data_IF_634113381004
#
_entry.id   IF_634113381004
#
_cell.length_a   1.000
_cell.length_b   1.000
_cell.length_c   1.000
_cell.angle_alpha   90.00
_cell.angle_beta   90.00
_cell.angle_gamma   90.00
#
_symmetry.space_group_name_H-M   'P 1'
#
loop_
_entity.id
_entity.type
_entity.pdbx_description
1 polymer ?
#
# COMPACT_ATOMS: atom_id res chain seq x y z
N UNK A 1 15.54 1.75 -0.07
CA UNK A 1 14.06 2.15 -0.93
C UNK A 1 14.31 0.84 -1.77
N UNK A 2 13.14 0.14 -1.37
CA UNK A 2 12.47 -1.15 -2.13
C UNK A 2 11.11 -1.17 -1.94
N UNK A 3 10.41 0.07 -2.12
CA UNK A 3 8.96 0.00 -1.69
C UNK A 3 8.36 -0.03 -3.23
N UNK A 4 7.52 -0.95 -3.64
CA UNK A 4 6.88 -1.26 -4.38
C UNK A 4 6.00 -0.03 -5.36
N UNK A 5 5.55 0.25 -6.34
CA UNK A 5 4.36 1.21 -6.41
C UNK A 5 3.79 -0.13 -7.21
N UNK A 6 2.14 -0.14 -7.33
CA UNK A 6 1.38 -0.51 -8.45
C UNK A 6 0.55 0.79 -8.50
N UNK A 7 -0.23 0.37 -10.03
CA UNK A 7 -0.86 1.05 -10.52
C UNK A 7 -2.37 0.45 -10.60
N UNK A 8 -3.39 0.88 -10.82
CA UNK A 8 -4.77 0.92 -11.27
C UNK A 8 -5.72 2.31 -11.64
N UNK A 9 -6.82 1.42 -11.91
CA UNK A 9 -7.88 2.62 -11.61
C UNK A 9 -8.63 2.43 -10.44
N UNK A 10 -8.55 3.10 -9.18
CA UNK A 10 -8.80 2.76 -7.79
C UNK A 10 -10.26 4.10 -7.46
N UNK A 11 -10.65 4.51 -8.46
CA UNK A 11 -11.45 5.39 -7.99
C UNK A 11 -12.55 5.28 -9.19
N UNK A 12 -12.41 4.55 -10.45
CA UNK A 12 -13.63 4.37 -11.96
C UNK A 12 -13.05 5.43 -12.31
N UNK A 13 -12.76 6.92 -12.70
CA UNK A 13 -12.36 8.10 -13.31
C UNK A 13 -11.91 7.06 -14.64
N UNK A 14 -11.28 6.43 -14.92
CA UNK A 14 -10.50 6.05 -16.39
C UNK A 14 -8.95 6.37 -15.98
N UNK A 15 -8.60 6.97 -15.47
CA UNK A 15 -7.38 7.61 -15.45
C UNK A 15 -6.49 6.46 -14.36
N UNK A 16 -5.19 6.24 -15.02
CA UNK A 16 -4.47 5.22 -13.81
C UNK A 16 -3.82 6.29 -12.59
N UNK A 17 -4.22 5.77 -11.58
CA UNK A 17 -3.71 5.88 -10.37
C UNK A 17 -2.35 5.20 -9.85
N UNK A 18 -2.07 5.50 -8.75
CA UNK A 18 -0.52 5.24 -8.46
C UNK A 18 -0.93 5.05 -6.72
N UNK A 19 -0.44 4.06 -6.41
CA UNK A 19 0.22 3.33 -5.38
C UNK A 19 1.87 3.09 -5.17
N UNK A 20 1.85 4.03 -3.88
CA UNK A 20 3.54 4.21 -3.53
C UNK A 20 3.73 3.58 -2.24
N UNK A 21 4.71 2.30 -2.10
CA UNK A 21 4.38 1.99 -0.65
C UNK A 21 5.55 2.03 -0.19
N UNK A 22 5.75 2.48 1.40
CA UNK A 22 6.54 2.90 2.25
C UNK A 22 6.75 1.73 3.55
N UNK A 23 7.20 0.62 3.10
CA UNK A 23 7.38 -0.06 4.40
C UNK A 23 8.57 0.19 5.39
N UNK A 24 8.40 -0.04 6.47
CA UNK A 24 9.00 0.15 7.36
C UNK A 24 10.44 -0.19 7.50
N UNK A 25 11.50 0.61 7.51
CA UNK A 25 12.83 0.32 7.43
C UNK A 25 13.36 -0.68 8.02
N UNK A 26 14.06 -1.46 7.81
CA UNK A 26 14.51 -2.87 8.46
C UNK A 26 15.17 -2.49 10.29
N UNK A 27 15.80 -1.00 10.51
CA UNK A 27 16.14 -1.00 11.49
C UNK A 27 15.48 -0.37 12.13
N UNK A 28 14.00 0.01 12.29
CA UNK A 28 13.35 0.75 13.06
C UNK A 28 11.93 -0.34 12.91
N UNK A 29 11.86 -1.25 12.19
CA UNK A 29 10.87 -1.87 11.46
C UNK A 29 9.93 -2.51 12.85
N UNK A 30 10.41 -2.58 14.20
CA UNK A 30 8.94 -3.06 15.52
C UNK A 30 8.88 -2.16 15.86
N UNK A 31 8.74 -0.59 15.45
CA UNK A 31 8.33 0.48 15.98
C UNK A 31 7.08 1.16 14.54
N UNK A 32 7.28 0.63 13.51
CA UNK A 32 6.59 1.10 12.36
C UNK A 32 6.24 -0.22 11.74
N UNK A 33 4.34 0.30 11.13
CA UNK A 33 3.89 -0.74 10.75
C UNK A 33 3.82 -1.09 9.16
N UNK A 34 4.50 0.00 8.58
CA UNK A 34 4.11 0.40 7.12
C UNK A 34 3.51 0.94 6.69
N UNK A 35 3.73 1.55 5.42
CA UNK A 35 2.43 2.58 4.84
C UNK A 35 2.44 2.38 3.35
N UNK A 36 1.27 2.26 3.12
CA UNK A 36 1.24 2.57 1.27
C UNK A 36 -0.13 3.71 1.07
N UNK A 37 0.64 4.59 0.23
CA UNK A 37 -0.16 5.80 -0.11
C UNK A 37 -0.71 5.72 -1.48
N UNK A 38 -2.17 5.94 -1.90
CA UNK A 38 -3.39 6.18 -3.14
C UNK A 38 -2.98 7.32 -3.47
N UNK A 39 -2.17 7.64 -4.64
CA UNK A 39 -2.60 8.84 -5.58
C UNK A 39 -3.32 9.03 -6.87
N UNK A 40 -4.47 9.63 -7.16
CA UNK A 40 -5.41 9.61 -7.84
C UNK A 40 -4.66 10.45 -9.21
N UNK A 41 -5.20 9.53 -10.39
CA UNK A 41 -4.34 10.38 -11.56
C UNK A 41 -5.82 10.88 -12.20
N UNK A 42 -5.34 12.17 -13.04
CA UNK A 42 -4.29 11.90 -13.99
C UNK A 42 -3.04 13.12 -13.29
N UNK A 43 -1.45 11.94 -13.03
CA UNK A 43 -0.93 12.61 -12.45
C UNK A 43 -0.15 13.24 -13.69
N UNK A 44 0.48 14.45 -13.07
CA UNK A 44 1.50 15.31 -13.94
C UNK A 44 3.25 14.93 -13.01
N UNK A 45 4.30 14.87 -14.05
CA UNK A 45 5.74 14.69 -13.98
C UNK A 45 5.94 15.91 -12.70
N UNK A 46 6.43 15.42 -11.61
CA UNK A 46 6.41 15.86 -10.79
C UNK A 46 7.19 15.19 -8.95
N UNK A 47 6.95 16.59 -8.11
CA UNK A 47 6.91 15.51 -6.67
C UNK A 47 5.22 15.42 -6.34
N UNK A 48 5.15 14.34 -5.88
CA UNK A 48 4.04 14.03 -4.80
C UNK A 48 4.75 13.39 -3.28
N UNK A 49 3.58 14.52 -2.44
CA UNK A 49 4.52 13.94 -0.46
C UNK A 49 3.10 13.54 -0.19
N UNK A 50 2.91 13.03 0.77
CA UNK A 50 2.45 11.88 1.57
C UNK A 50 0.76 12.91 1.86
N UNK A 51 1.00 13.55 2.16
CA UNK A 51 -0.22 15.31 1.74
C UNK A 51 -0.99 14.97 0.79
N UNK A 52 -0.36 14.63 -0.24
CA UNK A 52 -1.38 14.77 -1.90
C UNK A 52 -2.03 13.17 -1.88
N UNK A 53 -1.68 12.38 -1.10
CA UNK A 53 -2.37 11.01 -1.34
C UNK A 53 -3.86 11.02 -0.45
N UNK A 54 -4.62 10.61 -1.60
CA UNK A 54 -6.09 10.53 -1.39
C UNK A 54 -6.51 9.57 -0.13
N UNK A 55 -5.74 8.52 -0.41
CA UNK A 55 -5.68 7.28 0.63
C UNK A 55 -4.47 7.00 1.10
N UNK A 56 -4.44 6.66 2.82
CA UNK A 56 -3.14 6.12 3.30
C UNK A 56 -3.20 5.03 4.21
N UNK A 57 -2.86 3.58 3.79
CA UNK A 57 -3.31 2.70 4.21
C UNK A 57 -1.81 2.48 5.43
N UNK A 58 -1.88 1.98 6.54
CA UNK A 58 -1.27 1.55 7.65
C UNK A 58 -1.66 0.72 8.27
N UNK A 59 -0.50 -0.09 8.43
CA UNK A 59 -0.16 -1.58 9.07
C UNK A 59 -1.02 -1.47 10.76
N UNK A 60 -1.63 -1.94 11.32
CA UNK A 60 -2.11 -2.33 12.82
C UNK A 60 -0.89 -2.72 13.43
N UNK A 61 -0.18 -2.56 13.72
CA UNK A 61 0.96 -3.30 14.67
C UNK A 61 2.32 -2.77 14.20
N UNK A 62 3.21 -2.81 14.91
CA UNK A 62 4.81 -2.22 14.66
C UNK A 62 5.30 -3.28 14.25
N UNK A 63 6.34 -2.88 12.93
CA UNK A 63 7.12 -4.36 12.48
C UNK A 63 5.97 -5.16 11.43
N UNK A 64 4.91 -4.94 10.91
CA UNK A 64 4.31 -5.57 10.36
C UNK A 64 4.33 -5.51 8.91
N UNK A 65 5.13 -4.20 8.57
CA UNK A 65 5.91 -4.15 7.07
C UNK A 65 4.36 -4.02 6.07
N UNK A 66 3.79 -3.40 6.23
CA UNK A 66 2.65 -3.28 5.23
C UNK A 66 3.39 -2.67 4.07
N UNK A 67 2.80 -2.86 2.76
CA UNK A 67 3.55 -2.36 1.66
C UNK A 67 4.76 -3.41 1.27
N UNK A 68 5.18 -4.44 1.63
CA UNK A 68 6.16 -5.18 1.13
C UNK A 68 5.98 -5.60 0.13
N UNK A 69 4.66 -6.55 -0.56
CA UNK A 69 4.16 -6.47 -1.68
C UNK A 69 2.70 -5.99 -2.21
N UNK A 70 2.67 -5.73 -3.06
CA UNK A 70 1.31 -4.85 -3.68
C UNK A 70 0.97 -5.65 -5.17
N UNK A 71 -0.48 -5.93 -5.41
CA UNK A 71 -1.09 -6.34 -6.66
C UNK A 71 -2.53 -5.16 -6.79
N UNK A 72 -2.24 -5.44 -7.79
CA UNK A 72 -4.17 -4.55 -7.88
C UNK A 72 -4.88 -5.51 -9.09
N UNK A 73 -6.45 -5.31 -9.19
CA UNK A 73 -7.19 -6.16 -10.13
C UNK A 73 -8.37 -5.47 -9.83
N UNK A 74 -9.63 -5.19 -10.27
CA UNK A 74 -10.70 -5.64 -10.12
C UNK A 74 -11.09 -7.49 -9.48
N UNK A 75 -11.46 -7.28 -8.33
CA UNK A 75 -11.28 -8.96 -7.54
C UNK A 75 -13.00 -8.69 -7.38
N UNK A 76 -13.84 -8.05 -6.78
CA UNK A 76 -15.07 -7.95 -6.82
C UNK A 76 -15.90 -8.10 -7.68
N UNK A 77 -15.35 -7.13 -9.00
CA UNK A 77 -16.24 -6.78 -10.32
C UNK A 77 -16.74 -5.73 -10.63
N UNK A 78 -16.97 -4.86 -9.74
CA UNK A 78 -17.62 -3.46 -9.81
C UNK A 78 -16.92 -2.54 -10.96
N UNK A 79 -15.89 -2.91 -11.44
CA UNK A 79 -15.15 -2.41 -12.66
C UNK A 79 -14.12 -1.14 -12.00
N UNK A 80 -13.90 -1.33 -10.69
CA UNK A 80 -12.82 -0.47 -10.14
C UNK A 80 -11.73 -1.70 -9.54
N UNK A 81 -10.26 -1.32 -9.74
CA UNK A 81 -9.75 -2.24 -9.35
C UNK A 81 -9.52 -2.11 -7.12
N UNK A 82 -9.16 -3.32 -7.11
CA UNK A 82 -8.45 -3.31 -5.59
C UNK A 82 -7.33 -3.54 -5.76
N UNK A 83 -6.76 -2.90 -4.41
CA UNK A 83 -5.74 -3.06 -3.78
C UNK A 83 -5.35 -4.24 -2.72
N UNK A 84 -4.33 -5.48 -3.11
CA UNK A 84 -3.90 -6.39 -2.10
C UNK A 84 -2.61 -5.99 -1.71
N UNK A 85 -2.39 -6.05 -0.54
CA UNK A 85 -1.58 -5.51 0.21
C UNK A 85 -0.62 -6.59 1.51
N UNK A 86 0.66 -7.29 0.81
CA UNK A 86 1.14 -7.91 1.93
C UNK A 86 1.75 -7.18 2.62
N UNK A 87 2.05 -7.91 4.31
CA UNK A 87 2.56 -7.52 5.36
C UNK A 87 3.21 -8.89 6.25
N UNK A 88 4.04 -9.42 6.05
CA UNK A 88 4.99 -10.45 5.93
C UNK A 88 5.46 -10.42 7.46
N UNK A 89 5.13 -9.02 7.83
CA UNK A 89 5.91 -8.93 9.47
C UNK A 89 7.24 -8.80 9.81
N UNK A 90 8.21 -8.73 10.91
CA UNK A 90 9.08 -8.90 10.95
C UNK A 90 9.40 -9.73 12.44
N UNK A 91 10.27 -10.90 12.27
CA UNK A 91 10.29 -11.18 13.74
C UNK A 91 11.31 -11.34 14.72
N UNK A 92 11.35 -10.30 15.56
CA UNK A 92 12.19 -10.56 16.67
C UNK A 92 11.45 -10.68 18.12
N UNK A 93 11.46 -12.13 18.36
CA UNK A 93 10.66 -12.96 19.30
C UNK A 93 9.37 -13.29 19.45
N UNK A 94 8.42 -13.09 18.40
CA UNK A 94 7.30 -13.48 18.36
C UNK A 94 6.93 -14.00 17.11
N UNK A 95 6.04 -14.69 17.27
CA UNK A 95 5.37 -15.53 16.01
C UNK A 95 5.24 -14.95 14.90
N UNK A 96 6.08 -15.20 13.79
CA UNK A 96 5.66 -14.35 12.22
C UNK A 96 3.89 -14.84 12.11
N UNK A 97 3.06 -13.66 12.31
CA UNK A 97 1.82 -14.21 11.62
C UNK A 97 1.86 -12.84 10.23
N UNK A 98 1.87 -13.40 9.19
CA UNK A 98 1.93 -12.51 8.19
C UNK A 98 0.47 -12.26 7.71
N UNK A 99 0.52 -10.75 7.35
CA UNK A 99 -1.12 -10.55 6.64
C UNK A 99 -1.23 -9.77 5.53
N UNK A 100 -2.27 -10.49 4.90
CA UNK A 100 -2.84 -9.80 3.36
C UNK A 100 -4.10 -9.01 3.54
N UNK A 101 -3.44 -7.53 3.35
CA UNK A 101 -5.28 -6.64 3.32
C UNK A 101 -5.68 -6.56 1.90
N UNK A 102 -6.70 -6.92 1.57
CA UNK A 102 -7.23 -6.63 0.47
C UNK A 102 -8.05 -4.86 0.95
N UNK A 103 -8.16 -4.27 0.00
CA UNK A 103 -8.46 -2.84 0.10
C UNK A 103 -9.42 -2.73 -1.04
N UNK A 104 -10.41 -2.15 -0.48
CA UNK A 104 -11.13 -1.54 -1.87
C UNK A 104 -11.65 0.12 -1.17
N UNK A 105 -10.70 1.01 -2.13
CA UNK A 105 -10.97 2.26 -1.97
C UNK A 105 -11.96 3.07 -2.10
N UNK A 106 -13.58 2.57 -2.43
CA UNK A 106 -14.31 3.44 -2.78
C UNK A 106 -15.77 2.12 -2.27
#
# INVERSE_FOLDING_TARGET
MGAGVVTGDFDGDGATDLVVAAPSDWYFSYQRPGLAYLFRGPLSPGELRAEDAAVIWRGSEGGEQLGWSMAACDLDGDGDDELVVGAPGTAMGEELRGRVYVVDPL
#
